data_IF_761590071608
#
_entry.id   IF_761590071608
#
_cell.length_a   1.000
_cell.length_b   1.000
_cell.length_c   1.000
_cell.angle_alpha   90.00
_cell.angle_beta   90.00
_cell.angle_gamma   90.00
#
_symmetry.space_group_name_H-M   'P 1'
#
loop_
_entity.id
_entity.type
_entity.pdbx_description
1 polymer ?
#
# COMPACT_ATOMS: atom_id res chain seq x y z
N UNK A 1 6.22 -20.67 2.61
CA UNK A 1 4.92 -21.16 3.18
C UNK A 1 4.11 -19.52 3.04
N UNK A 2 2.94 -19.56 2.54
CA UNK A 2 1.66 -18.94 2.49
C UNK A 2 1.42 -18.62 3.81
N UNK A 3 1.69 -16.98 4.51
CA UNK A 3 0.96 -17.03 6.02
C UNK A 3 -0.50 -17.23 5.57
N UNK A 4 -0.84 -17.58 6.80
CA UNK A 4 -2.38 -17.42 7.04
C UNK A 4 -2.96 -15.90 6.97
N UNK A 5 -3.86 -15.67 6.04
CA UNK A 5 -4.60 -14.44 5.64
C UNK A 5 -5.26 -13.49 7.54
N UNK A 6 -4.74 -12.60 7.49
CA UNK A 6 -5.23 -11.74 8.92
C UNK A 6 -5.88 -10.63 8.45
N UNK A 7 -7.47 -10.50 8.83
CA UNK A 7 -7.99 -9.55 9.18
C UNK A 7 -7.41 -7.83 9.89
N UNK A 8 -7.23 -7.12 9.43
CA UNK A 8 -6.79 -5.93 9.89
C UNK A 8 -7.96 -4.73 9.81
N UNK A 9 -8.07 -4.41 11.19
CA UNK A 9 -9.55 -3.60 11.42
C UNK A 9 -8.55 -2.53 11.08
N UNK A 10 -9.65 -1.66 9.80
CA UNK A 10 -9.59 -0.26 8.68
C UNK A 10 -10.73 0.52 9.10
N UNK A 11 -10.26 2.05 9.17
CA UNK A 11 -11.31 2.54 8.99
C UNK A 11 -11.42 2.48 7.23
N UNK A 12 -12.22 3.68 6.99
CA UNK A 12 -12.99 3.91 5.43
C UNK A 12 -11.46 4.56 4.76
N UNK A 13 -10.87 6.40 5.73
CA UNK A 13 -10.25 6.74 5.01
C UNK A 13 -8.48 5.93 5.24
N UNK A 14 -8.52 4.84 6.05
CA UNK A 14 -7.57 4.09 6.55
C UNK A 14 -7.06 2.97 5.13
N UNK A 15 -8.45 2.49 4.38
CA UNK A 15 -8.51 1.33 3.99
C UNK A 15 -8.30 2.49 2.44
N UNK A 16 -9.29 3.66 2.36
CA UNK A 16 -9.32 4.66 0.83
C UNK A 16 -7.55 4.72 0.78
N UNK A 17 -6.98 5.32 1.80
CA UNK A 17 -5.53 5.90 1.35
C UNK A 17 -4.35 4.61 0.65
N UNK A 18 -4.66 3.20 1.33
CA UNK A 18 -4.12 2.74 0.80
C UNK A 18 -4.55 2.07 -0.82
N UNK A 19 -5.91 1.55 -1.17
CA UNK A 19 -6.69 1.80 -2.91
C UNK A 19 -6.12 2.64 -3.45
N UNK A 20 -5.77 4.46 -2.62
CA UNK A 20 -5.44 5.41 -4.28
C UNK A 20 -4.06 4.98 -4.05
N UNK A 21 -3.01 4.72 -3.02
CA UNK A 21 -1.59 4.59 -2.85
C UNK A 21 -1.61 3.33 -4.27
N UNK A 22 -2.15 2.13 -4.17
CA UNK A 22 -2.28 1.29 -4.86
C UNK A 22 -2.75 1.46 -6.53
N UNK A 23 -3.44 2.18 -6.63
CA UNK A 23 -4.08 2.90 -8.13
C UNK A 23 -3.05 3.50 -9.03
N UNK A 24 -2.27 4.35 -8.21
CA UNK A 24 -1.48 5.17 -8.45
C UNK A 24 -0.24 4.93 -9.37
N UNK A 25 -0.01 3.50 -9.11
CA UNK A 25 0.81 2.54 -9.66
C UNK A 25 0.32 1.91 -11.61
N UNK A 26 -0.17 2.12 -11.43
CA UNK A 26 -1.26 1.61 -12.77
C UNK A 26 -1.57 2.81 -13.63
N UNK A 27 -1.12 4.73 -13.64
CA UNK A 27 -0.88 5.70 -13.72
C UNK A 27 0.33 5.86 -14.21
N UNK A 28 0.63 7.42 -13.73
CA UNK A 28 1.83 7.83 -13.86
C UNK A 28 2.74 7.60 -13.55
N UNK A 29 2.76 6.83 -11.93
CA UNK A 29 4.30 6.41 -11.97
C UNK A 29 5.29 5.72 -12.37
N UNK A 30 6.29 6.01 -12.30
CA UNK A 30 7.32 5.16 -13.29
C UNK A 30 7.95 4.46 -12.10
N UNK A 31 7.57 3.34 -12.15
CA UNK A 31 8.40 2.11 -11.38
C UNK A 31 9.47 1.54 -12.17
N UNK A 32 10.45 1.09 -11.48
CA UNK A 32 11.40 0.56 -12.69
C UNK A 32 10.90 -1.11 -11.63
N UNK A 33 11.67 -2.18 -12.22
CA UNK A 33 12.04 -3.59 -11.91
C UNK A 33 12.61 -3.44 -10.30
N UNK A 34 13.95 -2.42 -9.55
CA UNK A 34 14.88 -2.58 -8.92
C UNK A 34 13.48 -1.92 -7.78
N UNK A 35 12.31 -0.97 -7.80
CA UNK A 35 12.14 -0.53 -7.24
C UNK A 35 10.97 -1.00 -6.51
N UNK A 36 10.04 -1.79 -7.70
CA UNK A 36 9.46 -2.91 -7.46
C UNK A 36 9.48 -4.18 -6.30
N UNK A 37 11.07 -4.47 -6.88
CA UNK A 37 12.06 -5.16 -5.87
C UNK A 37 11.76 -4.92 -4.32
N UNK A 38 11.87 -3.45 -3.81
CA UNK A 38 11.96 -3.20 -2.62
C UNK A 38 10.97 -2.83 -2.10
N UNK A 39 9.92 -3.08 -2.58
CA UNK A 39 8.74 -2.81 -2.57
C UNK A 39 7.77 -4.11 -1.45
N UNK A 40 8.30 -5.20 -2.04
CA UNK A 40 8.25 -6.97 -1.98
C UNK A 40 7.69 -7.41 -3.10
N UNK A 41 7.19 -6.65 -4.53
CA UNK A 41 7.32 -7.35 -5.84
C UNK A 41 8.12 -8.09 -6.56
N UNK A 42 8.51 -9.20 -7.04
CA UNK A 42 9.09 -9.77 -8.10
C UNK A 42 9.82 -8.69 -8.84
N UNK A 43 8.92 -7.92 -9.71
CA UNK A 43 9.66 -7.42 -10.65
C UNK A 43 8.17 -6.19 -11.20
N UNK A 44 8.29 -4.97 -12.10
CA UNK A 44 7.31 -3.97 -12.23
C UNK A 44 5.93 -4.79 -12.72
N UNK A 45 5.99 -6.00 -13.95
CA UNK A 45 4.73 -6.16 -13.83
C UNK A 45 4.17 -7.41 -13.14
N UNK A 46 4.63 -7.50 -12.12
CA UNK A 46 4.33 -8.06 -10.75
C UNK A 46 3.64 -7.41 -10.06
N UNK A 47 4.46 -5.88 -9.94
CA UNK A 47 3.61 -5.00 -8.97
C UNK A 47 2.11 -4.47 -9.81
N UNK A 48 2.30 -4.50 -10.50
CA UNK A 48 0.61 -4.29 -11.50
C UNK A 48 -0.22 -5.02 -11.05
N UNK A 49 -0.28 -6.15 -11.68
CA UNK A 49 -0.56 -7.61 -11.52
C UNK A 49 -1.32 -7.62 -9.73
N UNK A 50 -0.78 -7.02 -8.85
CA UNK A 50 -0.31 -7.49 -7.11
C UNK A 50 -1.14 -5.92 -6.76
N UNK A 51 -0.64 -5.15 -7.73
CA UNK A 51 -1.44 -3.92 -7.36
C UNK A 51 -3.35 -4.06 -7.71
N UNK A 52 -3.91 -4.43 -8.16
CA UNK A 52 -5.34 -4.43 -8.90
C UNK A 52 -5.54 -5.58 -8.08
N UNK A 53 -5.07 -6.75 -7.47
CA UNK A 53 -5.71 -7.76 -6.98
C UNK A 53 -6.14 -7.32 -5.90
N UNK A 54 -4.92 -6.49 -5.04
CA UNK A 54 -4.62 -5.95 -3.43
C UNK A 54 -5.83 -4.99 -3.37
N UNK A 55 -5.90 -3.67 -4.31
CA UNK A 55 -7.26 -2.80 -4.62
C UNK A 55 -8.51 -3.40 -4.42
N UNK A 56 -8.67 -4.87 -5.11
CA UNK A 56 -9.82 -5.39 -5.20
C UNK A 56 -10.25 -5.97 -4.17
N UNK A 57 -9.00 -6.67 -2.94
CA UNK A 57 -8.98 -7.09 -1.99
C UNK A 57 -9.60 -6.27 -1.01
N UNK A 58 -9.00 -5.16 -0.51
CA UNK A 58 -9.27 -3.98 0.12
C UNK A 58 -10.86 -3.47 -0.13
N UNK A 59 -11.03 -3.15 -1.36
CA UNK A 59 -12.39 -3.11 -1.34
C UNK A 59 -13.65 -3.68 -0.82
N UNK A 60 -12.87 -5.39 -0.78
CA UNK A 60 -13.96 -6.29 -0.54
C UNK A 60 -13.87 -6.30 1.45
N UNK A 61 -12.94 -5.69 1.27
CA UNK A 61 -12.82 -6.16 2.31
C UNK A 61 -11.86 -7.62 3.36
N UNK A 62 -11.85 -7.93 1.98
CA UNK A 62 -11.02 -9.52 2.32
C UNK A 62 -9.58 -9.39 3.17
N UNK A 63 -9.53 -10.18 4.35
CA UNK A 63 -8.24 -10.73 4.85
C UNK A 63 -6.75 -11.02 3.89
N UNK A 64 -5.90 -10.34 4.36
CA UNK A 64 -5.01 -10.37 3.79
C UNK A 64 -3.44 -11.11 4.22
N UNK A 65 -2.96 -12.02 3.75
CA UNK A 65 -1.52 -12.63 4.06
C UNK A 65 -0.80 -11.52 4.36
N UNK A 66 0.06 -11.88 5.59
CA UNK A 66 1.13 -10.34 6.30
C UNK A 66 2.32 -10.03 5.11
N UNK A 67 2.59 -10.36 4.09
CA UNK A 67 3.07 -10.08 3.13
C UNK A 67 2.57 -8.87 2.17
N UNK A 68 1.34 -9.31 2.01
CA UNK A 68 0.66 -8.97 1.19
C UNK A 68 0.01 -7.34 1.99
N UNK A 69 -0.37 -7.16 2.97
CA UNK A 69 -0.24 -6.08 3.92
C UNK A 69 1.13 -5.02 3.65
N UNK A 70 2.13 -5.72 4.17
CA UNK A 70 3.31 -5.16 3.99
C UNK A 70 3.80 -4.77 2.56
N UNK A 71 3.63 -5.05 1.53
CA UNK A 71 3.34 -4.50 -0.09
C UNK A 71 2.35 -3.16 -0.09
N UNK A 72 1.37 -4.02 0.37
CA UNK A 72 0.12 -2.40 -0.01
C UNK A 72 0.84 -1.21 1.00
N UNK A 73 0.94 -1.07 2.04
CA UNK A 73 1.71 0.12 3.09
C UNK A 73 3.06 0.31 1.97
N UNK A 74 4.18 -0.18 1.77
CA UNK A 74 5.19 0.91 1.21
C UNK A 74 4.87 0.66 -0.15
N UNK A 75 4.00 0.06 -1.00
CA UNK A 75 3.57 0.88 -2.31
C UNK A 75 3.18 2.41 -1.75
N UNK A 76 2.31 2.08 -1.11
CA UNK A 76 1.48 3.60 -0.23
C UNK A 76 2.85 4.28 -0.22
N UNK A 77 3.37 4.32 0.80
CA UNK A 77 4.11 5.03 1.29
C UNK A 77 5.43 5.92 0.10
N UNK A 78 5.79 5.24 -0.38
CA UNK A 78 6.54 5.57 -1.66
C UNK A 78 5.81 6.42 -2.68
N UNK A 79 4.32 6.13 -2.71
CA UNK A 79 4.16 6.79 -4.30
C UNK A 79 3.48 7.78 -3.63
N UNK A 80 3.23 8.23 -2.55
CA UNK A 80 2.81 9.19 -1.54
C UNK A 80 3.87 10.40 -1.26
N UNK A 81 5.43 9.67 -1.11
CA UNK A 81 6.31 10.69 -0.47
C UNK A 81 7.01 11.27 -1.83
N UNK A 82 7.33 10.33 -3.13
CA UNK A 82 8.02 10.74 -3.93
C UNK A 82 7.90 11.45 -5.20
N UNK A 83 8.21 12.05 -5.49
CA UNK A 83 8.24 12.94 -6.46
C UNK A 83 8.51 12.43 -8.16
N UNK A 84 9.60 11.55 -7.85
CA UNK A 84 10.94 11.22 -8.72
C UNK A 84 10.04 9.62 -9.20
N UNK A 85 9.70 8.96 -8.04
CA UNK A 85 9.07 7.83 -8.60
C UNK A 85 7.25 7.14 -8.79
N UNK A 86 6.69 8.47 -8.07
CA UNK A 86 5.70 8.44 -7.34
C UNK A 86 4.64 9.71 -7.73
N UNK A 87 3.52 10.34 -6.68
CA UNK A 87 2.62 11.19 -7.64
C UNK A 87 2.88 12.20 -6.18
N UNK A 88 4.10 12.34 -5.54
CA UNK A 88 3.83 13.31 -4.70
C UNK A 88 3.35 14.89 -5.01
N UNK A 89 3.67 15.64 -6.11
CA UNK A 89 3.35 16.93 -6.23
C UNK A 89 2.00 16.82 -6.73
N UNK A 90 1.09 15.68 -7.09
CA UNK A 90 -0.23 15.40 -7.87
C UNK A 90 -0.65 14.72 -6.75
N UNK A 91 -0.56 14.05 -5.29
CA UNK A 91 -1.25 13.59 -4.69
C UNK A 91 -2.58 14.31 -4.26
N UNK A 92 -2.49 14.97 -3.95
CA UNK A 92 -3.82 15.86 -3.16
C UNK A 92 -4.77 16.19 -4.56
N UNK A 93 -4.22 16.17 -5.76
CA UNK A 93 -5.33 16.37 -6.72
C UNK A 93 -5.49 15.15 -7.28
N UNK A 94 -5.06 14.31 -7.36
CA UNK A 94 -5.04 12.50 -7.32
C UNK A 94 -6.09 11.80 -7.06
N UNK A 95 -5.66 11.93 -5.63
CA UNK A 95 -6.20 10.88 -4.96
C UNK A 95 -7.32 12.16 -3.88
N UNK A 96 -7.23 13.47 -3.79
CA UNK A 96 -8.32 14.23 -2.84
C UNK A 96 -7.91 14.18 -1.41
N UNK A 97 -6.25 13.47 -1.18
CA UNK A 97 -5.60 13.44 0.45
C UNK A 97 -5.03 14.43 0.49
N UNK A 98 -5.24 15.42 1.31
CA UNK A 98 -3.73 16.41 2.20
C UNK A 98 -2.88 15.43 2.41
N UNK A 99 -1.11 16.11 2.14
CA UNK A 99 -0.22 15.76 2.81
C UNK A 99 0.08 15.18 4.45
N UNK A 100 -0.90 16.32 4.94
CA UNK A 100 -0.62 16.15 6.40
C UNK A 100 -1.59 14.78 7.14
N UNK A 101 -3.00 14.68 6.39
CA UNK A 101 -4.06 13.79 6.20
C UNK A 101 -3.21 12.48 5.99
N UNK A 102 -2.73 12.30 5.29
CA UNK A 102 -1.86 11.35 4.25
C UNK A 102 -0.93 10.64 5.32
N UNK A 103 0.05 11.35 6.21
CA UNK A 103 0.78 11.15 6.96
C UNK A 103 0.35 10.54 8.35
N UNK A 104 -0.63 10.81 8.51
CA UNK A 104 -1.84 10.82 9.43
C UNK A 104 -2.02 9.41 9.77
N UNK A 105 -2.69 9.08 8.14
CA UNK A 105 -3.03 7.64 8.15
C UNK A 105 -2.41 6.69 8.10
N UNK A 106 -0.91 6.97 7.24
CA UNK A 106 -0.27 6.06 7.25
C UNK A 106 1.08 5.92 9.08
N UNK A 107 0.82 6.68 9.43
CA UNK A 107 0.95 6.52 10.66
C UNK A 107 0.44 5.29 11.44
N UNK A 108 -1.01 5.49 11.43
CA UNK A 108 -1.58 4.34 12.34
C UNK A 108 -1.68 2.92 11.45
N UNK A 109 -1.42 3.37 10.52
CA UNK A 109 -1.50 1.84 9.30
C UNK A 109 -0.67 0.95 9.72
N UNK A 110 0.89 2.02 9.88
CA UNK A 110 2.00 1.32 10.57
C UNK A 110 2.00 0.43 11.78
N UNK A 111 1.23 1.17 12.44
CA UNK A 111 1.38 0.81 13.90
C UNK A 111 0.01 -0.24 13.32
N UNK A 112 -1.10 -0.26 13.35
CA UNK A 112 -1.70 -1.85 12.64
C UNK A 112 -1.10 -2.70 12.41
N UNK A 113 -0.41 -2.79 11.33
CA UNK A 113 -0.22 -3.71 10.32
C UNK A 113 0.98 -4.29 11.58
N UNK A 114 2.30 -3.37 11.83
CA UNK A 114 2.93 -3.87 13.34
C UNK A 114 2.36 -4.35 14.31
N UNK A 115 1.37 -4.36 14.98
CA UNK A 115 0.74 -4.70 15.59
C UNK A 115 0.51 -6.55 15.57
N UNK A 116 -0.52 -6.37 14.41
CA UNK A 116 -0.79 -7.47 13.72
C UNK A 116 0.65 -8.69 13.50
N UNK A 117 1.57 -8.00 13.51
CA UNK A 117 2.42 -9.32 12.89
C UNK A 117 3.62 -9.02 14.29
N UNK A 118 3.62 -8.16 15.14
CA UNK A 118 4.89 -8.12 16.07
C UNK A 118 4.66 -9.51 17.44
N UNK A 119 3.64 -10.24 17.02
CA UNK A 119 3.15 -11.28 17.77
C UNK A 119 3.05 -12.60 17.72
N UNK A 120 3.95 -12.90 16.17
CA UNK A 120 4.18 -13.76 15.62
C UNK A 120 5.25 -15.07 15.77
N UNK A 121 6.56 -14.38 16.27
CA UNK A 121 7.69 -14.46 16.20
C UNK A 121 8.51 -14.80 17.66
N UNK A 122 7.69 -15.53 18.92
CA UNK A 122 8.06 -16.13 19.83
C UNK A 122 7.35 -17.33 20.05
#
# INVERSE_FOLDING_TARGET
MATDPVAIDLTDDEREVLQRGLAEWGGPAGCSDALASVMGFRDKADLLDQCERLHSALISGDPLPGADWRKALRATEIVFVSDEFGSGKDWSATTGFSDEETIRLLRKLQRKVADAFNGRDT
#
